data_IF_222181867489
#
_entry.id   IF_222181867489
#
_cell.length_a   1.000
_cell.length_b   1.000
_cell.length_c   1.000
_cell.angle_alpha   90.00
_cell.angle_beta   90.00
_cell.angle_gamma   90.00
#
_symmetry.space_group_name_H-M   'P 1'
#
loop_
_entity.id
_entity.type
_entity.pdbx_description
1 polymer ?
#
# COMPACT_ATOMS: atom_id res chain seq x y z
N UNK A 1 -48.35 10.51 -13.95
CA UNK A 1 -48.31 11.95 -13.68
C UNK A 1 -48.40 11.39 -12.14
N UNK A 2 -47.47 11.97 -10.55
CA UNK A 2 -46.71 11.81 -9.66
C UNK A 2 -45.89 11.11 -9.40
N UNK A 3 -45.05 11.94 -9.64
CA UNK A 3 -43.99 12.30 -8.29
C UNK A 3 -43.05 11.22 -7.27
N UNK A 4 -41.48 11.63 -8.05
CA UNK A 4 -40.43 11.77 -6.66
C UNK A 4 -40.12 12.91 -6.19
N UNK A 5 -39.83 13.63 -5.18
CA UNK A 5 -38.32 12.51 -4.32
C UNK A 5 -38.30 12.63 -2.89
N UNK A 6 -37.90 11.48 -2.33
CA UNK A 6 -37.20 11.31 -1.17
C UNK A 6 -36.35 10.68 -1.35
N UNK A 7 -35.00 11.68 -0.83
CA UNK A 7 -34.19 11.93 0.42
C UNK A 7 -32.49 10.69 -0.27
N UNK A 8 -31.70 10.75 -0.71
CA UNK A 8 -30.70 10.11 -0.58
C UNK A 8 -29.71 10.48 0.79
N UNK A 9 -29.82 9.75 1.94
CA UNK A 9 -29.04 9.91 3.07
C UNK A 9 -27.67 9.79 2.72
N UNK A 10 -26.75 10.58 1.91
CA UNK A 10 -25.44 10.50 2.48
C UNK A 10 -24.66 10.39 3.80
N UNK A 11 -24.37 9.20 4.03
CA UNK A 11 -23.77 9.55 5.59
C UNK A 11 -23.93 7.73 5.92
N UNK A 12 -22.82 6.74 5.30
CA UNK A 12 -22.28 6.10 6.07
C UNK A 12 -21.53 5.00 4.70
N UNK A 13 -20.18 5.33 4.73
CA UNK A 13 -19.15 5.02 3.93
C UNK A 13 -19.47 3.14 4.22
N UNK A 14 -19.80 2.78 2.77
CA UNK A 14 -19.64 0.95 3.21
C UNK A 14 -18.52 0.65 3.45
N UNK A 15 -18.08 0.00 4.58
CA UNK A 15 -17.14 -0.98 5.22
C UNK A 15 -17.12 -2.22 5.24
N UNK A 16 -16.93 -2.53 3.95
CA UNK A 16 -17.09 -4.35 3.92
C UNK A 16 -16.71 -4.90 5.08
N UNK A 17 -17.25 -5.68 5.36
CA UNK A 17 -16.55 -6.75 6.84
C UNK A 17 -15.76 -7.75 6.15
N UNK A 18 -14.50 -7.12 7.18
CA UNK A 18 -13.25 -7.83 6.89
C UNK A 18 -12.30 -6.77 6.13
N UNK A 19 -12.79 -5.33 6.16
CA UNK A 19 -11.56 -4.20 5.92
C UNK A 19 -10.02 -4.36 7.33
N UNK A 20 -9.08 -5.18 7.10
CA UNK A 20 -8.23 -4.51 8.37
C UNK A 20 -7.91 -3.04 7.93
N UNK A 21 -8.48 -2.26 8.52
CA UNK A 21 -7.95 -0.76 8.59
C UNK A 21 -6.16 -0.57 9.11
N UNK A 22 -5.89 -0.43 7.82
CA UNK A 22 -4.57 -0.01 7.90
C UNK A 22 -4.23 1.47 9.40
N UNK A 23 -3.41 0.94 9.73
CA UNK A 23 -3.14 2.08 10.81
C UNK A 23 -1.93 2.99 10.34
N UNK A 24 -1.91 4.10 10.63
CA UNK A 24 -0.73 5.37 10.39
C UNK A 24 0.10 4.70 11.70
N UNK A 25 1.83 5.38 11.40
CA UNK A 25 2.51 5.07 12.26
C UNK A 25 3.39 6.23 12.37
N UNK A 26 4.16 6.28 13.37
CA UNK A 26 5.09 7.37 13.65
C UNK A 26 6.57 7.23 13.19
N UNK A 27 7.52 7.93 12.73
CA UNK A 27 8.45 8.06 12.73
C UNK A 27 9.25 9.39 13.35
N UNK A 28 10.57 9.08 13.08
CA UNK A 28 11.35 10.67 14.24
C UNK A 28 10.79 11.91 13.55
N UNK A 29 10.28 11.96 12.98
CA UNK A 29 10.06 13.10 12.42
C UNK A 29 8.88 13.06 10.97
N UNK A 30 8.15 12.11 11.18
CA UNK A 30 6.64 11.82 10.55
C UNK A 30 5.64 10.97 11.23
N UNK A 31 4.45 10.94 10.73
CA UNK A 31 3.05 10.54 10.90
C UNK A 31 3.01 10.03 9.74
N UNK A 32 2.08 9.05 9.25
CA UNK A 32 1.91 8.54 8.21
C UNK A 32 1.53 6.72 7.63
N UNK A 33 1.03 6.77 6.54
CA UNK A 33 0.51 5.23 6.29
C UNK A 33 1.24 4.83 4.68
N UNK A 34 1.92 4.19 4.36
CA UNK A 34 2.64 3.88 2.94
C UNK A 34 2.50 2.34 2.65
N UNK A 35 1.52 1.92 1.96
CA UNK A 35 1.43 0.38 1.74
C UNK A 35 1.07 0.63 -0.24
N UNK A 36 1.79 -0.88 -0.46
CA UNK A 36 1.87 -0.63 -2.04
C UNK A 36 1.55 -2.29 -2.33
N UNK A 37 0.47 -2.00 -3.19
CA UNK A 37 0.09 -2.89 -3.78
C UNK A 37 1.25 -3.19 -5.31
N UNK A 38 2.15 -4.20 -5.24
CA UNK A 38 3.21 -4.29 -6.23
C UNK A 38 2.91 -5.80 -6.96
N UNK A 39 3.19 -6.01 -8.13
CA UNK A 39 3.21 -7.35 -8.89
C UNK A 39 4.19 -7.38 -9.83
N UNK A 40 4.95 -8.29 -9.46
CA UNK A 40 6.19 -9.11 -10.23
C UNK A 40 5.72 -10.29 -10.86
N UNK A 41 6.19 -10.37 -12.48
CA UNK A 41 5.93 -10.75 -13.26
C UNK A 41 6.92 -11.84 -13.93
N UNK A 42 7.03 -13.26 -14.01
CA UNK A 42 8.41 -13.74 -14.77
C UNK A 42 8.63 -13.51 -16.24
N UNK A 43 9.57 -13.47 -16.42
CA UNK A 43 10.45 -13.10 -17.74
C UNK A 43 9.66 -13.72 -18.85
N UNK A 44 8.67 -13.23 -19.98
CA UNK A 44 7.96 -13.73 -20.96
C UNK A 44 6.62 -14.04 -21.03
N UNK A 45 5.81 -13.71 -19.22
CA UNK A 45 5.16 -14.43 -18.60
C UNK A 45 4.72 -15.64 -18.62
N UNK A 46 5.67 -16.55 -18.27
CA UNK A 46 6.02 -18.20 -18.52
C UNK A 46 5.33 -18.53 -16.94
N UNK A 47 4.65 -19.66 -16.97
CA UNK A 47 3.97 -20.27 -16.02
C UNK A 47 5.24 -20.81 -15.15
N UNK A 48 5.69 -20.79 -14.40
CA UNK A 48 6.74 -20.99 -13.58
C UNK A 48 6.72 -21.21 -12.53
N UNK A 49 5.45 -21.18 -12.30
CA UNK A 49 5.38 -21.56 -10.76
C UNK A 49 4.06 -22.55 -10.78
N UNK A 50 5.00 -23.86 -11.07
CA UNK A 50 4.19 -24.82 -11.58
C UNK A 50 3.85 -25.65 -10.15
N UNK A 51 2.69 -25.84 -10.12
CA UNK A 51 2.34 -27.10 -8.61
C UNK A 51 2.90 -26.23 -7.24
N UNK A 52 2.31 -27.18 -5.71
CA UNK A 52 2.39 -26.44 -4.81
C UNK A 52 3.70 -25.62 -4.27
N UNK A 53 4.46 -26.58 -4.44
CA UNK A 53 5.94 -26.78 -4.34
C UNK A 53 6.86 -25.52 -4.76
N UNK A 54 7.29 -25.54 -5.48
CA UNK A 54 7.57 -23.64 -6.36
C UNK A 54 6.98 -22.53 -5.83
N UNK A 55 5.62 -22.55 -5.58
CA UNK A 55 4.99 -21.66 -5.19
C UNK A 55 5.13 -21.42 -3.65
N UNK A 56 5.37 -22.25 -2.98
CA UNK A 56 5.42 -22.38 -1.34
C UNK A 56 7.17 -21.65 -1.12
N UNK A 57 8.09 -21.97 -2.41
CA UNK A 57 9.23 -21.73 -2.41
C UNK A 57 9.89 -20.12 -2.57
N UNK A 58 8.72 -19.93 -3.76
CA UNK A 58 8.92 -18.03 -4.22
C UNK A 58 8.28 -17.38 -3.15
N UNK A 59 7.13 -17.64 -2.33
CA UNK A 59 6.41 -17.34 -0.90
C UNK A 59 7.50 -16.93 0.04
N UNK A 60 8.00 -18.03 0.62
CA UNK A 60 9.07 -17.68 1.65
C UNK A 60 10.44 -17.60 1.22
N UNK A 61 10.56 -17.45 0.03
CA UNK A 61 11.90 -16.72 -0.65
C UNK A 61 11.60 -15.20 -0.51
N UNK A 62 10.70 -14.47 -0.81
CA UNK A 62 10.27 -13.00 -1.12
C UNK A 62 9.94 -12.91 0.66
N UNK A 63 8.90 -13.57 1.65
CA UNK A 63 8.79 -13.21 2.96
C UNK A 63 10.01 -13.27 3.68
N UNK A 64 11.22 -13.98 3.54
CA UNK A 64 12.67 -14.04 4.11
C UNK A 64 13.46 -12.48 3.56
N UNK A 65 12.82 -12.06 2.32
CA UNK A 65 14.11 -11.04 2.16
C UNK A 65 13.36 -9.92 2.57
N UNK A 66 11.57 -9.92 2.34
CA UNK A 66 11.01 -8.82 3.73
C UNK A 66 11.58 -8.56 5.08
N UNK A 67 11.52 -9.80 5.40
CA UNK A 67 12.19 -9.75 6.83
C UNK A 67 13.15 -9.57 7.33
N UNK A 68 14.53 -9.93 6.34
CA UNK A 68 15.72 -8.88 6.63
C UNK A 68 15.64 -7.80 6.23
N UNK A 69 14.90 -6.89 4.99
CA UNK A 69 14.90 -5.54 5.45
C UNK A 69 13.76 -4.92 6.19
N UNK A 70 13.18 -5.37 7.03
CA UNK A 70 12.27 -4.70 7.99
C UNK A 70 10.56 -4.54 7.18
N UNK A 71 10.65 -5.05 5.84
CA UNK A 71 9.52 -4.56 4.80
C UNK A 71 8.16 -5.62 5.70
N UNK A 72 6.85 -5.00 5.79
CA UNK A 72 6.20 -5.12 6.55
C UNK A 72 5.11 -6.08 5.61
N UNK A 73 5.27 -7.15 5.27
CA UNK A 73 4.22 -8.18 4.28
C UNK A 73 2.75 -8.57 4.92
N UNK A 74 2.16 -7.47 4.15
CA UNK A 74 0.47 -7.48 4.44
C UNK A 74 0.13 -8.98 3.88
N UNK A 75 0.00 -9.35 2.96
CA UNK A 75 -0.59 -9.97 2.15
C UNK A 75 0.41 -10.41 0.87
N UNK A 76 0.31 -11.96 0.25
CA UNK A 76 1.02 -12.21 -0.47
C UNK A 76 0.36 -13.12 -1.04
N UNK A 77 0.78 -13.66 -2.55
CA UNK A 77 -0.28 -14.44 -3.56
C UNK A 77 0.57 -14.66 -4.53
N UNK A 78 1.08 -16.20 -5.03
CA UNK A 78 1.79 -16.29 -5.85
C UNK A 78 0.89 -17.08 -6.83
N UNK A 79 0.10 -16.65 -8.29
CA UNK A 79 -0.21 -17.23 -9.54
C UNK A 79 0.98 -18.00 -10.09
N UNK A 80 0.32 -18.67 -11.46
CA UNK A 80 1.06 -19.33 -12.32
C UNK A 80 2.23 -18.29 -12.84
N UNK A 81 1.66 -16.99 -12.88
CA UNK A 81 2.60 -16.57 -14.01
C UNK A 81 2.79 -15.04 -13.18
N UNK A 82 2.78 -15.09 -12.33
CA UNK A 82 2.54 -13.82 -11.54
C UNK A 82 2.26 -13.73 -10.17
N UNK A 83 3.21 -12.44 -9.18
CA UNK A 83 3.21 -12.46 -7.85
C UNK A 83 2.56 -11.35 -7.11
N UNK A 84 1.29 -11.06 -6.98
CA UNK A 84 0.89 -10.20 -5.76
C UNK A 84 1.50 -10.04 -4.67
N UNK A 85 1.63 -8.66 -4.09
CA UNK A 85 2.81 -8.26 -3.07
C UNK A 85 1.43 -6.74 -2.75
N UNK A 86 1.24 -7.17 -1.34
CA UNK A 86 0.95 -5.97 -0.73
C UNK A 86 2.09 -6.12 0.86
N UNK A 87 2.60 -4.83 0.31
CA UNK A 87 3.75 -5.08 1.40
C UNK A 87 3.75 -2.95 1.61
N UNK A 88 4.29 -3.13 2.65
CA UNK A 88 4.48 -1.21 3.49
C UNK A 88 6.10 -1.73 4.00
N UNK A 89 6.77 -0.72 3.92
CA UNK A 89 8.22 -0.25 4.17
C UNK A 89 8.66 1.30 5.04
N UNK A 90 9.73 1.63 5.09
CA UNK A 90 10.16 2.54 5.24
C UNK A 90 9.81 3.58 4.50
N UNK A 91 9.75 4.82 4.26
CA UNK A 91 9.45 6.03 3.98
C UNK A 91 10.79 6.57 3.12
N UNK A 92 11.75 6.15 3.76
CA UNK A 92 13.13 6.37 3.22
C UNK A 92 13.88 5.25 2.08
N UNK A 93 13.01 3.79 2.11
CA UNK A 93 13.21 3.27 1.13
C UNK A 93 12.40 3.73 0.16
N UNK A 94 13.33 3.87 -1.25
CA UNK A 94 12.53 3.97 -2.82
C UNK A 94 11.86 2.85 -3.45
N UNK A 95 10.66 3.55 -2.98
CA UNK A 95 9.48 2.09 -4.18
C UNK A 95 10.43 1.32 -5.71
N UNK A 96 11.16 2.15 -6.01
CA UNK A 96 12.37 1.39 -7.07
C UNK A 96 13.28 0.70 -6.44
N UNK A 97 13.52 1.12 -5.57
CA UNK A 97 14.68 0.21 -5.11
C UNK A 97 14.65 -0.89 -4.43
N UNK A 98 12.94 -0.98 -3.43
CA UNK A 98 12.42 -2.06 -2.91
C UNK A 98 11.97 -3.36 -3.94
N UNK A 99 11.35 -2.36 -5.32
CA UNK A 99 11.20 -3.51 -6.19
C UNK A 99 12.58 -4.35 -6.46
N UNK A 100 13.92 -3.39 -7.16
CA UNK A 100 14.54 -4.17 -7.76
C UNK A 100 14.98 -4.99 -6.49
N UNK A 101 15.49 -4.62 -5.14
CA UNK A 101 15.75 -6.08 -4.48
C UNK A 101 15.02 -6.70 -4.41
N UNK A 102 13.49 -7.21 -4.42
CA UNK A 102 13.04 -7.95 -4.41
C UNK A 102 13.08 -9.06 -5.43
N UNK A 103 13.11 -8.10 -6.97
CA UNK A 103 13.56 -8.88 -8.09
C UNK A 103 14.91 -9.55 -7.84
N UNK A 104 15.84 -9.17 -7.86
CA UNK A 104 16.90 -9.46 -7.96
C UNK A 104 17.67 -10.27 -6.99
N UNK A 105 17.61 -10.69 -5.61
CA UNK A 105 17.70 -11.15 -4.51
C UNK A 105 16.83 -12.59 -4.71
N UNK A 106 15.62 -12.60 -5.38
CA UNK A 106 14.33 -13.24 -5.04
C UNK A 106 14.58 -14.35 -6.44
N UNK A 107 15.88 -13.50 -7.77
CA UNK A 107 15.51 -14.45 -9.15
C UNK A 107 17.05 -15.09 -8.59
N UNK A 108 18.07 -14.69 -7.49
CA UNK A 108 19.25 -15.38 -7.16
C UNK A 108 18.78 -17.28 -6.20
N UNK A 109 18.06 -16.64 -5.66
CA UNK A 109 17.50 -17.62 -4.64
C UNK A 109 16.80 -18.46 -5.00
N UNK A 110 15.95 -18.28 -5.82
CA UNK A 110 15.00 -19.52 -6.88
C UNK A 110 15.59 -20.42 -7.74
N UNK A 111 16.87 -19.69 -9.04
CA UNK A 111 17.84 -20.13 -9.41
C UNK A 111 18.43 -21.37 -8.65
N UNK A 112 19.06 -20.94 -7.19
CA UNK A 112 19.48 -21.83 -6.62
C UNK A 112 18.89 -23.00 -5.69
N UNK A 113 17.71 -22.76 -6.05
CA UNK A 113 16.30 -23.90 -5.43
C UNK A 113 16.13 -24.81 -6.25
N UNK A 114 15.55 -23.80 -7.65
CA UNK A 114 15.02 -24.83 -8.55
C UNK A 114 16.07 -24.35 -10.13
N UNK A 115 17.11 -25.09 -9.90
CA UNK A 115 18.52 -24.96 -11.20
C UNK A 115 17.47 -25.21 -12.39
N UNK A 116 16.46 -26.62 -12.67
CA UNK A 116 15.63 -26.34 -13.42
C UNK A 116 14.92 -25.28 -14.57
N UNK A 117 14.66 -23.93 -14.11
CA UNK A 117 13.75 -22.82 -13.90
C UNK A 117 15.25 -22.01 -15.23
N UNK A 118 16.68 -22.62 -14.97
CA UNK A 118 17.73 -22.55 -15.90
C UNK A 118 17.17 -22.94 -17.46
N UNK A 119 16.92 -23.92 -17.71
CA UNK A 119 16.17 -24.62 -19.12
C UNK A 119 15.19 -23.42 -19.30
N UNK A 120 14.21 -22.94 -18.87
CA UNK A 120 12.66 -22.02 -19.21
C UNK A 120 13.99 -20.86 -19.17
N UNK A 121 14.39 -20.26 -19.24
CA UNK A 121 14.67 -19.01 -18.78
C UNK A 121 16.56 -19.00 -18.73
N UNK A 122 16.82 -19.19 -20.04
CA UNK A 122 18.25 -19.40 -20.04
C UNK A 122 19.46 -18.01 -20.44
N UNK A 123 18.57 -17.26 -20.13
CA UNK A 123 19.18 -15.80 -20.20
C UNK A 123 19.34 -15.37 -18.77
N UNK A 124 19.36 -16.41 -17.78
CA UNK A 124 19.52 -15.92 -16.33
C UNK A 124 18.43 -14.93 -15.77
N UNK A 125 16.93 -14.15 -16.58
CA UNK A 125 16.51 -13.72 -16.17
C UNK A 125 15.52 -13.48 -15.26
N UNK A 126 14.67 -14.25 -14.16
CA UNK A 126 13.57 -14.65 -13.53
C UNK A 126 12.03 -13.68 -13.99
N UNK A 127 12.61 -12.36 -13.67
CA UNK A 127 11.59 -11.43 -13.58
C UNK A 127 11.34 -10.45 -15.18
N UNK A 128 10.35 -10.26 -15.80
CA UNK A 128 10.98 -9.00 -16.54
C UNK A 128 10.94 -7.60 -16.57
N UNK A 129 11.19 -6.82 -17.43
CA UNK A 129 12.22 -5.53 -16.43
C UNK A 129 10.86 -4.21 -16.17
N UNK A 130 9.62 -4.40 -16.83
CA UNK A 130 8.46 -3.85 -16.39
C UNK A 130 8.54 -4.08 -14.49
N UNK A 131 7.81 -2.74 -14.42
CA UNK A 131 7.05 -2.86 -13.11
C UNK A 131 5.77 -2.70 -12.57
N UNK A 132 5.20 -3.17 -12.13
CA UNK A 132 3.92 -2.35 -12.21
C UNK A 132 3.32 -2.57 -10.64
N UNK A 133 3.42 -1.27 -9.98
CA UNK A 133 2.48 -0.99 -8.78
C UNK A 133 1.54 0.11 -8.58
N UNK A 134 0.90 0.24 -7.65
CA UNK A 134 -0.40 0.69 -6.61
C UNK A 134 0.02 1.22 -5.41
N UNK A 135 -0.15 2.72 -4.89
CA UNK A 135 -0.57 2.79 -3.72
C UNK A 135 -1.65 2.83 -3.01
N UNK A 136 -1.82 2.41 -2.45
CA UNK A 136 -3.14 1.99 -1.36
C UNK A 136 -3.34 2.67 -0.12
N UNK A 137 -4.24 3.04 0.55
CA UNK A 137 -4.53 4.01 1.28
C UNK A 137 -5.93 3.54 2.05
N UNK A 138 -6.44 4.05 3.28
CA UNK A 138 -7.60 3.80 3.69
C UNK A 138 -8.55 5.11 3.32
N UNK A 139 -8.10 5.88 2.82
CA UNK A 139 -9.06 7.30 2.24
C UNK A 139 -8.72 7.49 0.74
N UNK A 140 -9.65 7.47 -0.24
CA UNK A 140 -9.84 7.54 -1.08
C UNK A 140 -9.54 9.02 -1.89
N UNK A 141 -8.58 8.99 -2.72
CA UNK A 141 -8.32 10.13 -3.65
C UNK A 141 -9.70 11.63 -3.31
N UNK A 142 -10.70 11.08 -3.61
CA UNK A 142 -12.11 11.92 -3.72
C UNK A 142 -12.65 12.48 -1.99
N UNK A 143 -12.47 11.96 -1.08
CA UNK A 143 -11.92 11.94 0.28
C UNK A 143 -11.16 13.06 0.41
N UNK A 144 -9.65 12.61 0.27
CA UNK A 144 -8.41 14.05 0.89
C UNK A 144 -8.87 15.22 0.14
N UNK A 145 -9.94 14.84 -1.68
CA UNK A 145 -9.89 16.38 -2.19
C UNK A 145 -11.07 17.15 -1.53
N UNK A 146 -12.14 16.39 -0.97
CA UNK A 146 -13.44 17.06 -0.07
C UNK A 146 -12.69 17.49 1.05
N UNK A 147 -11.71 16.78 1.87
CA UNK A 147 -11.06 17.37 2.84
C UNK A 147 -10.63 18.55 2.93
N UNK A 148 -10.04 18.70 1.63
CA UNK A 148 -8.84 19.92 1.21
C UNK A 148 -9.37 20.70 1.19
N UNK A 149 -11.08 20.51 0.25
CA UNK A 149 -11.46 21.81 -0.39
C UNK A 149 -12.68 22.53 1.19
N UNK A 150 -12.84 21.60 1.88
CA UNK A 150 -13.53 21.92 2.76
C UNK A 150 -12.27 22.67 4.04
N UNK A 151 -11.36 22.05 4.27
CA UNK A 151 -10.49 22.32 5.46
C UNK A 151 -9.98 24.04 5.31
N UNK A 152 -10.59 24.53 4.04
CA UNK A 152 -9.92 26.25 3.98
C UNK A 152 -11.32 26.94 4.27
N UNK A 153 -12.33 26.10 4.89
CA UNK A 153 -13.64 26.97 5.35
C UNK A 153 -13.91 27.00 6.47
N UNK A 154 -13.09 26.96 7.35
CA UNK A 154 -12.55 27.33 8.61
C UNK A 154 -13.39 28.72 9.17
N UNK A 155 -14.69 28.89 9.37
CA UNK A 155 -14.65 30.74 9.68
C UNK A 155 -13.66 31.05 10.78
N UNK A 156 -12.68 31.91 10.62
CA UNK A 156 -12.08 32.78 11.99
C UNK A 156 -13.02 32.78 12.47
N UNK A 157 -13.32 32.72 13.71
CA UNK A 157 -14.48 32.78 14.86
C UNK A 157 -14.10 34.29 15.00
N UNK A 158 -14.55 35.57 14.83
CA UNK A 158 -14.37 36.59 15.18
C UNK A 158 -14.64 36.74 17.00
N UNK A 159 -13.65 36.51 17.85
CA UNK A 159 -13.43 37.31 18.53
C UNK A 159 -13.80 38.05 19.20
N UNK A 160 -15.05 38.24 19.57
CA UNK A 160 -15.60 40.27 19.52
C UNK A 160 -15.70 39.82 21.30
N UNK A 161 -14.57 41.11 21.92
CA UNK A 161 -14.13 40.82 22.77
C UNK A 161 -15.28 40.65 24.23
N UNK A 162 -14.79 40.01 25.12
CA UNK A 162 -15.44 39.37 26.08
C UNK A 162 -15.59 40.59 27.06
N UNK A 163 -16.65 41.49 27.28
CA UNK A 163 -16.69 42.30 28.09
C UNK A 163 -16.94 42.15 29.73
N UNK A 164 -16.64 41.65 29.95
CA UNK A 164 -16.94 40.22 31.58
C UNK A 164 -15.63 40.86 32.78
N UNK A 165 -14.17 41.17 31.23
CA UNK A 165 -13.63 41.35 32.94
C UNK A 165 -12.83 42.51 33.34
N UNK A 166 -13.60 43.95 32.70
CA UNK A 166 -13.76 45.12 33.15
C UNK A 166 -14.54 45.74 34.19
N UNK A 167 -14.06 44.93 35.04
CA UNK A 167 -14.90 45.22 36.38
C UNK A 167 -14.61 44.91 38.24
N UNK A 168 -12.83 44.72 38.04
CA UNK A 168 -12.25 43.91 39.01
C UNK A 168 -10.59 45.06 39.27
N UNK A 169 -10.73 46.05 38.78
CA UNK A 169 -9.25 47.21 39.05
C UNK A 169 -9.73 48.83 39.04
N UNK A 170 -10.89 49.15 39.47
CA UNK A 170 -10.89 50.43 39.82
C UNK A 170 -11.19 50.60 41.26
N UNK A 171 -9.99 50.26 42.19
CA UNK A 171 -10.50 51.45 43.62
C UNK A 171 -9.07 50.98 44.14
#
# INVERSE_FOLDING_TARGET
MRNMPGRWSLGKGFQRPGCTKMELNSYSHGYGQITYHIVLVPKYRHKIFYGPVMKRDCEQVIRGICDRKGYRVISIHVADDHLHLFLEFHPTDSLSGVIKQLKGESAVLLFRLHPELRKRLWKGNLWTAGKFYRSVGNVTADTIRHYINESQHKPVVAEGPDQSSLRHFLR
#
